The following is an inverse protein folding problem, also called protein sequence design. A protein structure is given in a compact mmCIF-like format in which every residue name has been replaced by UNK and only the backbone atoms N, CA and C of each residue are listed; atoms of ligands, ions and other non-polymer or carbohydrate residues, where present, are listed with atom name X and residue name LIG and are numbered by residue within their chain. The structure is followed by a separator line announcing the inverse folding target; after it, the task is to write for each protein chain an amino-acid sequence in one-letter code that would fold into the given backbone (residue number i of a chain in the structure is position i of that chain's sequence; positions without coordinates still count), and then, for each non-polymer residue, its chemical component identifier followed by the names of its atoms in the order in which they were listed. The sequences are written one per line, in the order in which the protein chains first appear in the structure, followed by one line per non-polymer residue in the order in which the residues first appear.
data_IF_230021810785
#
_entry.id   IF_230021810785
#
_cell.length_a   1.000
_cell.length_b   1.000
_cell.length_c   1.000
_cell.angle_alpha   90.00
_cell.angle_beta   90.00
_cell.angle_gamma   90.00
#
_symmetry.space_group_name_H-M   'P 1'
#
loop_
_entity.id
_entity.type
_entity.pdbx_description
1 polymer ?
#
# COMPACT_ATOMS: atom_id res chain seq x y z
N UNK A 1 34.34 -8.40 21.58
CA UNK A 1 33.79 -9.30 20.06
C UNK A 1 32.97 -8.31 19.13
N UNK A 2 33.81 -7.68 19.03
CA UNK A 2 33.04 -6.83 18.81
C UNK A 2 34.08 -5.79 17.40
N UNK A 3 34.75 -6.55 16.91
CA UNK A 3 35.38 -6.05 15.63
C UNK A 3 35.36 -6.80 14.44
N UNK A 4 34.10 -7.37 14.43
CA UNK A 4 33.43 -8.36 13.22
C UNK A 4 32.04 -7.68 12.51
N UNK A 5 32.21 -6.39 12.86
CA UNK A 5 30.67 -5.83 12.61
C UNK A 5 31.23 -4.78 11.07
N UNK A 6 30.48 -4.88 10.01
CA UNK A 6 30.78 -4.55 8.86
C UNK A 6 31.92 -4.27 8.06
N UNK A 7 32.45 -5.53 7.46
CA UNK A 7 32.87 -5.82 6.21
C UNK A 7 31.42 -5.54 5.34
N UNK A 8 31.07 -5.72 5.16
CA UNK A 8 29.53 -5.79 4.31
C UNK A 8 30.18 -5.69 2.72
N UNK A 9 30.68 -6.48 2.44
CA UNK A 9 31.21 -6.68 1.01
C UNK A 9 30.28 -6.84 -0.26
N UNK A 10 29.62 -5.54 -0.68
CA UNK A 10 29.04 -5.57 -1.71
C UNK A 10 29.67 -5.95 -3.40
N UNK A 11 28.35 -6.13 -4.15
CA UNK A 11 28.95 -6.92 -5.48
C UNK A 11 29.89 -5.37 -6.07
N UNK A 12 29.93 -4.28 -6.11
CA UNK A 12 31.02 -2.98 -6.62
C UNK A 12 32.28 -3.73 -5.97
N UNK A 13 32.21 -4.34 -4.42
CA UNK A 13 33.76 -4.34 -4.27
C UNK A 13 34.33 -6.20 -4.57
N UNK A 14 33.68 -6.94 -5.44
CA UNK A 14 34.00 -8.17 -6.11
C UNK A 14 34.56 -7.46 -7.47
N UNK A 15 34.13 -6.47 -8.23
CA UNK A 15 34.87 -5.81 -9.21
C UNK A 15 36.35 -5.51 -8.63
N UNK A 16 36.16 -4.17 -7.86
CA UNK A 16 37.54 -3.65 -7.94
C UNK A 16 38.48 -4.63 -7.76
N UNK A 17 38.07 -6.18 -6.79
CA UNK A 17 39.40 -7.02 -6.25
C UNK A 17 39.27 -7.49 -7.65
N UNK A 18 38.40 -7.82 -8.48
CA UNK A 18 38.78 -8.03 -9.97
C UNK A 18 40.13 -7.43 -10.88
N UNK A 19 39.40 -5.92 -10.71
CA UNK A 19 40.56 -5.05 -11.27
C UNK A 19 41.95 -5.30 -10.93
N UNK A 20 41.97 -5.32 -9.61
CA UNK A 20 43.42 -4.90 -8.77
C UNK A 20 44.26 -6.63 -9.48
N UNK A 21 43.34 -7.45 -8.69
CA UNK A 21 43.99 -8.86 -9.38
C UNK A 21 44.08 -8.70 -10.80
N UNK A 22 43.51 -8.20 -12.08
CA UNK A 22 44.06 -8.45 -13.59
C UNK A 22 45.02 -7.90 -13.63
N UNK A 23 45.29 -6.04 -12.84
CA UNK A 23 46.54 -5.74 -13.20
C UNK A 23 47.68 -5.92 -12.55
N UNK A 24 47.84 -7.20 -11.84
CA UNK A 24 48.66 -7.94 -11.03
C UNK A 24 48.91 -9.22 -12.21
N UNK A 25 47.92 -9.79 -12.51
CA UNK A 25 48.06 -11.15 -13.69
C UNK A 25 48.96 -10.18 -15.01
N UNK A 26 48.48 -8.74 -15.01
CA UNK A 26 49.52 -8.23 -16.35
C UNK A 26 51.02 -8.05 -16.30
N UNK A 27 50.68 -7.61 -14.67
CA UNK A 27 52.58 -7.31 -14.30
C UNK A 27 52.94 -8.72 -14.39
N UNK A 28 52.64 -10.37 -14.02
CA UNK A 28 53.21 -11.50 -14.42
C UNK A 28 53.47 -12.04 -15.73
N UNK A 29 52.22 -11.66 -16.51
CA UNK A 29 52.08 -12.17 -17.69
C UNK A 29 53.38 -11.12 -18.65
N UNK A 30 53.50 -10.01 -18.08
CA UNK A 30 55.02 -9.56 -18.75
C UNK A 30 56.28 -10.16 -18.46
N UNK A 31 56.20 -10.92 -17.31
CA UNK A 31 57.86 -11.54 -16.51
C UNK A 31 57.46 -12.64 -16.85
N UNK A 32 56.72 -13.59 -17.43
CA UNK A 32 56.59 -15.12 -17.28
C UNK A 32 56.27 -15.66 -18.61
N UNK A 33 56.36 -17.26 -19.34
CA UNK A 33 55.81 -17.54 -19.82
C UNK A 33 53.90 -17.93 -19.96
N UNK A 34 53.32 -17.23 -21.05
CA UNK A 34 52.27 -16.96 -20.57
C UNK A 34 50.92 -18.12 -21.14
N UNK A 35 51.97 -19.14 -21.15
CA UNK A 35 50.97 -20.96 -21.52
C UNK A 35 50.75 -21.32 -19.40
N UNK A 36 51.29 -21.15 -18.87
CA UNK A 36 51.43 -21.82 -17.10
C UNK A 36 50.35 -21.05 -16.79
N UNK A 37 49.90 -19.37 -17.18
CA UNK A 37 49.20 -18.69 -16.15
C UNK A 37 47.50 -18.57 -16.53
N UNK A 38 47.51 -18.77 -17.84
CA UNK A 38 46.03 -19.25 -18.27
C UNK A 38 44.93 -20.17 -17.57
N UNK A 39 46.04 -20.75 -17.23
CA UNK A 39 44.77 -21.67 -16.24
C UNK A 39 44.58 -21.23 -14.83
N UNK A 40 45.46 -20.53 -14.48
CA UNK A 40 45.12 -19.93 -13.13
C UNK A 40 44.04 -18.84 -13.27
N UNK A 41 44.42 -18.08 -14.34
CA UNK A 41 43.61 -17.09 -14.37
C UNK A 41 41.62 -17.36 -14.34
N UNK A 42 42.24 -18.43 -15.33
CA UNK A 42 40.80 -19.13 -15.08
C UNK A 42 40.08 -19.67 -13.86
N UNK A 43 40.90 -20.33 -12.67
CA UNK A 43 40.79 -20.57 -12.00
C UNK A 43 39.88 -19.69 -10.73
N UNK A 44 40.66 -17.81 -11.24
CA UNK A 44 40.59 -16.81 -10.20
C UNK A 44 39.17 -16.74 -10.73
N UNK A 45 38.81 -16.18 -12.07
CA UNK A 45 37.66 -15.87 -12.86
C UNK A 45 36.54 -16.90 -11.94
N UNK A 46 36.56 -18.53 -11.60
CA UNK A 46 36.07 -18.79 -11.14
C UNK A 46 35.36 -18.76 -9.75
N UNK A 47 36.35 -18.28 -9.11
CA UNK A 47 36.33 -17.93 -7.34
C UNK A 47 35.65 -16.38 -7.30
N UNK A 48 36.14 -15.66 -8.13
CA UNK A 48 35.21 -14.28 -7.96
C UNK A 48 34.00 -14.50 -8.49
N UNK A 49 33.44 -15.05 -9.62
CA UNK A 49 32.16 -15.75 -10.03
C UNK A 49 31.26 -16.49 -8.92
N UNK A 50 31.88 -16.83 -8.65
CA UNK A 50 31.20 -17.63 -7.10
C UNK A 50 31.07 -16.70 -5.97
N UNK A 51 31.96 -15.80 -5.39
CA UNK A 51 32.55 -14.82 -4.77
C UNK A 51 30.95 -14.15 -5.11
N UNK A 52 30.68 -13.48 -6.43
CA UNK A 52 29.84 -12.66 -6.67
C UNK A 52 28.67 -13.14 -6.43
N UNK A 53 28.47 -14.22 -6.69
CA UNK A 53 27.36 -15.62 -6.39
C UNK A 53 26.68 -15.20 -4.50
N UNK A 54 27.49 -15.50 -4.27
CA UNK A 54 27.43 -15.50 -3.01
C UNK A 54 27.35 -14.26 -2.14
N UNK A 55 27.75 -13.08 -2.89
CA UNK A 55 27.50 -11.52 -2.19
C UNK A 55 26.05 -11.09 -2.50
N UNK A 56 25.92 -11.63 -3.75
CA UNK A 56 24.22 -11.03 -4.15
C UNK A 56 22.83 -11.70 -3.34
N UNK A 57 23.70 -13.43 -3.06
CA UNK A 57 22.75 -14.19 -1.91
C UNK A 57 22.28 -13.33 -1.04
N UNK A 58 23.66 -13.18 -0.25
CA UNK A 58 24.06 -11.94 1.13
C UNK A 58 23.20 -10.89 0.95
N UNK A 59 23.06 -10.16 0.11
CA UNK A 59 22.36 -8.54 0.04
C UNK A 59 21.00 -9.19 -0.03
N UNK A 60 20.74 -9.95 -0.63
CA UNK A 60 19.22 -10.45 -1.23
C UNK A 60 19.04 -10.95 0.74
N UNK A 61 19.38 -11.44 1.37
CA UNK A 61 19.23 -12.29 2.48
C UNK A 61 19.17 -11.03 3.37
N UNK A 62 19.82 -10.17 3.16
CA UNK A 62 20.06 -9.07 4.45
C UNK A 62 18.82 -8.33 3.96
N UNK A 63 18.12 -7.81 2.63
CA UNK A 63 16.69 -7.44 2.46
C UNK A 63 15.89 -7.87 2.86
N UNK A 64 15.52 -9.14 2.39
CA UNK A 64 14.83 -9.79 3.28
C UNK A 64 14.85 -9.89 4.74
N UNK A 65 15.53 -9.77 5.42
CA UNK A 65 15.90 -9.62 6.91
C UNK A 65 15.34 -8.38 7.44
N UNK A 66 16.05 -7.28 6.95
CA UNK A 66 15.42 -5.89 6.83
C UNK A 66 14.18 -5.82 7.15
N UNK A 67 13.40 -6.38 6.14
CA UNK A 67 11.91 -6.12 5.10
C UNK A 67 10.94 -6.97 6.79
N UNK A 68 11.45 -8.19 7.04
CA UNK A 68 11.19 -8.83 8.06
C UNK A 68 11.27 -8.20 9.43
N UNK A 69 12.37 -7.64 9.90
CA UNK A 69 12.63 -7.44 11.21
C UNK A 69 11.39 -5.52 10.88
N UNK A 70 11.20 -5.19 10.06
CA UNK A 70 10.20 -3.76 9.70
C UNK A 70 9.01 -4.60 9.82
N UNK A 71 8.36 -5.89 9.11
CA UNK A 71 6.81 -6.16 9.56
C UNK A 71 7.21 -6.77 10.81
N UNK A 72 7.98 -7.14 11.66
CA UNK A 72 7.80 -7.63 12.88
C UNK A 72 7.57 -6.35 13.80
N UNK A 73 8.30 -5.44 13.41
CA UNK A 73 8.12 -4.22 14.50
C UNK A 73 6.94 -3.32 14.42
N UNK A 74 5.98 -3.59 13.31
CA UNK A 74 5.31 -3.13 13.05
C UNK A 74 3.80 -3.86 13.68
N UNK A 75 3.81 -5.16 13.33
CA UNK A 75 2.94 -6.17 14.00
C UNK A 75 2.87 -6.33 15.51
N UNK A 76 3.97 -5.87 15.84
CA UNK A 76 3.85 -5.56 17.80
C UNK A 76 3.84 -4.70 17.74
N UNK A 77 3.45 -3.42 17.47
CA UNK A 77 2.99 -2.31 17.74
C UNK A 77 1.67 -2.27 17.50
N UNK A 78 1.13 -2.89 16.12
CA UNK A 78 -0.04 -3.15 15.87
C UNK A 78 -1.00 -3.56 17.12
N UNK A 79 -0.56 -5.23 17.36
CA UNK A 79 -0.40 -5.85 18.61
C UNK A 79 -0.98 -4.86 20.15
N UNK A 80 0.39 -3.99 20.65
CA UNK A 80 -0.05 -3.40 21.59
C UNK A 80 -1.43 -2.48 21.72
N UNK A 81 -1.19 -1.39 20.02
CA UNK A 81 -2.31 -1.28 20.01
C UNK A 81 -3.93 -1.69 20.43
N UNK A 82 -3.90 -2.83 19.84
CA UNK A 82 -5.52 -3.45 19.71
C UNK A 82 -5.60 -3.80 21.06
N UNK A 83 -4.42 -4.58 22.01
CA UNK A 83 -4.68 -4.79 22.99
C UNK A 83 -4.72 -3.52 24.00
N UNK A 84 -4.28 -2.59 24.17
CA UNK A 84 -4.97 -1.51 24.86
C UNK A 84 -6.39 -1.07 24.68
N UNK A 85 -6.56 -0.43 23.44
CA UNK A 85 -7.74 -0.34 22.69
C UNK A 85 -8.96 -1.33 23.06
N UNK A 86 -8.49 -2.72 22.84
CA UNK A 86 -9.68 -3.54 23.55
C UNK A 86 -9.43 -3.16 25.01
N UNK A 87 -8.78 -3.64 26.01
CA UNK A 87 -8.67 -2.68 27.61
C UNK A 87 -9.53 -1.47 28.07
N UNK A 88 -9.19 -0.53 27.04
CA UNK A 88 -9.87 0.65 27.06
C UNK A 88 -11.46 0.24 27.15
N UNK A 89 -11.59 -0.55 26.21
CA UNK A 89 -13.08 -0.59 25.66
C UNK A 89 -13.54 -1.51 26.66
N UNK A 90 -12.97 -2.20 27.37
CA UNK A 90 -13.71 -3.49 28.32
C UNK A 90 -14.23 -2.12 29.54
N UNK A 91 -12.99 -1.46 30.30
CA UNK A 91 -13.34 -0.34 31.33
C UNK A 91 -14.44 0.55 30.87
N UNK A 92 -14.31 1.15 29.86
CA UNK A 92 -15.75 2.03 29.44
C UNK A 92 -17.15 1.00 29.42
N UNK A 93 -17.03 -0.20 29.12
CA UNK A 93 -18.01 -1.25 29.26
C UNK A 93 -18.39 -0.99 30.73
N UNK A 94 -17.17 -1.30 31.59
CA UNK A 94 -17.81 -1.47 33.17
C UNK A 94 -18.40 -0.30 33.97
N UNK A 95 -17.41 0.79 33.33
CA UNK A 95 -17.83 1.65 33.68
C UNK A 95 -19.08 1.92 33.04
N UNK A 96 -20.11 2.24 32.11
CA UNK A 96 -21.21 2.32 31.79
C UNK A 96 -22.41 0.91 32.42
N UNK A 97 -21.59 0.11 32.78
CA UNK A 97 -23.03 -0.80 33.32
C UNK A 97 -22.86 -0.25 34.71
N UNK A 98 -21.80 -0.13 35.72
CA UNK A 98 -21.88 0.40 36.76
C UNK A 98 -22.88 1.70 36.98
N UNK A 99 -22.55 3.02 35.77
CA UNK A 99 -23.38 3.91 35.98
C UNK A 99 -25.17 3.27 35.39
N UNK A 100 -25.23 2.71 34.33
CA UNK A 100 -26.58 2.38 33.88
C UNK A 100 -27.18 1.51 35.54
N UNK A 101 -26.39 0.58 36.60
CA UNK A 101 -26.99 -0.04 37.29
C UNK A 101 -27.44 0.82 38.24
N UNK A 102 -26.39 1.98 38.72
CA UNK A 102 -26.74 3.21 39.93
C UNK A 102 -28.35 3.85 39.19
N UNK A 103 -28.27 3.67 37.86
CA UNK A 103 -29.10 4.50 37.27
C UNK A 103 -30.94 3.84 38.05
N UNK A 104 -30.63 3.01 37.08
CA UNK A 104 -31.66 1.82 37.78
C UNK A 104 -32.48 1.72 39.21
N UNK A 105 -31.07 2.10 40.03
CA UNK A 105 -31.81 1.58 41.57
C UNK A 105 -32.28 3.33 41.95
N UNK A 106 -31.60 4.53 41.19
CA UNK A 106 -33.12 5.48 41.43
C UNK A 106 -33.76 5.88 40.82
N UNK A 107 -34.22 5.51 39.78
CA UNK A 107 -35.39 5.31 39.18
C UNK A 107 -36.62 4.03 39.34
N UNK A 108 -35.51 3.12 40.21
CA UNK A 108 -36.66 2.72 40.98
C UNK A 108 -37.11 3.17 42.57
N UNK A 109 -36.07 3.54 42.96
CA UNK A 109 -36.59 4.28 44.24
C UNK A 109 -37.94 5.54 44.06
N UNK A 110 -37.31 6.19 43.07
CA UNK A 110 -38.05 7.38 42.45
C UNK A 110 -39.44 6.51 41.86
N UNK A 111 -39.88 5.63 41.37
CA UNK A 111 -40.80 5.37 41.09
C UNK A 111 -41.80 4.97 42.36
N UNK A 112 -40.75 3.74 43.90
CA UNK A 112 -41.24 3.71 44.79
C UNK A 112 -41.99 4.73 45.80
N UNK A 113 -41.03 6.15 45.28
CA UNK A 113 -41.68 7.45 46.26
C UNK A 113 -43.28 7.86 45.59
N UNK A 114 -43.44 7.65 44.48
CA UNK A 114 -44.24 8.37 43.03
C UNK A 114 -45.42 7.01 43.52
N UNK A 115 -45.16 5.89 43.83
CA UNK A 115 -46.63 4.58 44.41
C UNK A 115 -46.76 4.84 45.56
N UNK A 116 -46.36 5.83 46.64
CA UNK A 116 -46.00 5.54 47.95
C UNK A 116 -47.32 6.95 47.98
N UNK A 117 -46.92 8.22 47.66
CA UNK A 117 -48.07 9.74 47.40
C UNK A 117 -49.29 9.33 46.55
N UNK A 118 -48.92 8.53 45.48
CA UNK A 118 -50.12 8.21 44.93
C UNK A 118 -51.38 7.24 45.43
N UNK A 119 -50.63 6.54 46.56
CA UNK A 119 -51.48 5.69 47.36
C UNK A 119 -51.79 6.80 48.56
N UNK A 120 -51.11 7.55 49.23
CA UNK A 120 -51.90 8.68 50.09
C UNK A 120 -52.83 9.74 49.43
N UNK A 121 -52.73 10.23 48.44
CA UNK A 121 -53.31 10.99 47.43
C UNK A 121 -54.80 10.55 47.01
N UNK A 122 -54.82 8.95 46.93
CA UNK A 122 -55.96 8.42 46.53
C UNK A 122 -56.84 8.11 47.82
N UNK A 123 -56.23 7.71 49.00
CA UNK A 123 -56.39 7.66 50.14
C UNK A 123 -57.79 9.00 50.58
N UNK A 124 -56.97 9.88 50.47
CA UNK A 124 -57.64 11.19 50.48
C UNK A 124 -58.52 11.65 49.79
N UNK A 125 -58.23 11.09 48.36
CA UNK A 125 -59.60 11.37 48.12
C UNK A 125 -60.57 10.43 47.87
N UNK A 126 -60.64 9.07 48.50
CA UNK A 126 -61.64 8.60 48.93
C UNK A 126 -62.01 9.68 50.30
N UNK A 127 -61.48 9.55 50.90
CA UNK A 127 -62.00 10.59 52.23
C UNK A 127 -62.79 11.48 52.02
N UNK A 128 -62.67 12.48 50.87
CA UNK A 128 -63.36 13.61 50.27
C UNK A 128 -64.13 13.03 49.26
N UNK A 129 -64.48 12.54 49.01
CA UNK A 129 -65.69 11.70 47.81
C UNK A 129 -66.80 11.75 48.39
N UNK A 130 -67.21 11.66 49.72
CA UNK A 130 -68.19 11.70 50.67
C UNK A 130 -69.01 12.82 50.43
N UNK A 131 -68.99 13.73 49.44
CA UNK A 131 -69.67 15.04 49.34
C UNK A 131 -70.03 15.64 48.04
N UNK A 132 -71.71 15.29 48.20
CA UNK A 132 -72.81 15.72 47.16
C UNK A 132 -72.88 15.50 45.84
N UNK A 133 -73.70 15.10 45.06
CA UNK A 133 -73.92 14.63 43.87
C UNK A 133 -74.19 15.95 42.69
N UNK A 134 -74.03 17.06 43.16
CA UNK A 134 -74.50 18.50 42.62
C UNK A 134 -73.52 19.01 41.49
N UNK A 135 -72.19 18.57 42.02
CA UNK A 135 -71.09 18.79 41.75
C UNK A 135 -71.11 17.84 40.13
N UNK A 136 -71.00 16.87 40.42
CA UNK A 136 -70.55 15.37 39.58
C UNK A 136 -71.22 15.72 38.41
N UNK A 137 -72.57 16.39 37.81
CA UNK A 137 -73.04 16.43 36.43
C UNK A 137 -72.48 17.54 35.63
N UNK A 138 -71.64 19.29 36.41
CA UNK A 138 -70.71 20.14 35.35
C UNK A 138 -69.91 19.29 35.40
N UNK A 139 -68.66 18.42 36.14
CA UNK A 139 -67.62 18.57 35.90
C UNK A 139 -67.59 16.83 34.44
N UNK A 140 -68.60 15.98 34.52
CA UNK A 140 -69.06 15.34 33.65
C UNK A 140 -69.22 15.79 31.98
N UNK A 141 -70.13 17.31 31.83
CA UNK A 141 -69.84 17.98 30.53
C UNK A 141 -68.78 18.21 30.28
N UNK A 142 -68.30 18.66 31.18
CA UNK A 142 -66.50 19.06 30.93
C UNK A 142 -66.02 18.11 30.40
N UNK A 143 -65.66 17.40 30.75
CA UNK A 143 -64.84 15.62 30.50
C UNK A 143 -65.35 15.23 29.44
N UNK A 144 -66.31 15.23 29.47
CA UNK A 144 -67.35 15.17 27.28
C UNK A 144 -66.73 15.96 26.79
N UNK A 145 -66.69 17.01 26.81
CA UNK A 145 -66.28 18.40 26.01
C UNK A 145 -64.41 18.21 25.68
N UNK A 146 -63.56 17.77 27.19
CA UNK A 146 -62.14 17.46 27.11
C UNK A 146 -61.96 16.00 25.83
N UNK A 147 -63.19 15.47 26.30
CA UNK A 147 -62.33 14.04 25.37
C UNK A 147 -63.16 14.10 23.74
N UNK A 148 -63.56 15.27 23.46
CA UNK A 148 -64.01 15.18 21.94
C UNK A 148 -62.86 16.35 21.61
N UNK A 149 -62.29 17.25 22.47
CA UNK A 149 -61.31 17.85 21.84
C UNK A 149 -60.06 17.01 21.78
N UNK A 150 -59.65 16.25 22.90
CA UNK A 150 -58.43 15.19 22.66
C UNK A 150 -58.89 14.05 21.66
N UNK A 151 -59.89 13.83 20.99
CA UNK A 151 -60.62 12.73 19.97
C UNK A 151 -59.77 13.68 18.37
N UNK A 152 -61.03 15.11 18.60
CA UNK A 152 -59.88 15.41 17.50
C UNK A 152 -58.32 15.92 17.08
N UNK A 153 -57.61 16.28 18.84
CA UNK A 153 -56.62 16.65 18.38
C UNK A 153 -55.73 15.03 17.96
N UNK A 154 -56.02 13.72 18.61
CA UNK A 154 -55.58 12.73 18.45
C UNK A 154 -55.74 12.29 16.53
N UNK A 155 -56.78 12.79 15.90
CA UNK A 155 -57.01 12.69 14.48
C UNK A 155 -55.90 13.39 13.98
N UNK A 156 -56.03 14.43 13.98
CA UNK A 156 -55.11 15.66 13.57
C UNK A 156 -53.51 15.22 13.96
N UNK A 157 -52.74 14.74 15.02
CA UNK A 157 -52.15 13.92 15.29
C UNK A 157 -51.17 13.07 14.18
N UNK A 158 -52.21 11.52 14.37
CA UNK A 158 -52.23 10.63 13.37
C UNK A 158 -52.39 11.20 11.59
N UNK A 159 -53.38 12.40 11.58
CA UNK A 159 -52.72 12.64 9.63
C UNK A 159 -51.35 13.26 9.78
N UNK A 160 -51.09 14.36 10.59
CA UNK A 160 -49.70 15.07 10.21
C UNK A 160 -48.64 13.78 10.22
N UNK A 161 -48.63 12.28 11.34
CA UNK A 161 -47.48 11.27 11.64
C UNK A 161 -47.66 10.80 10.08
N UNK A 162 -48.84 10.22 9.87
CA UNK A 162 -49.30 9.99 8.23
C UNK A 162 -48.53 10.49 7.26
N UNK A 163 -48.28 12.26 7.42
CA UNK A 163 -47.87 12.99 6.43
C UNK A 163 -46.40 12.95 6.39
N UNK A 164 -45.64 13.15 7.79
CA UNK A 164 -44.34 13.08 8.14
C UNK A 164 -43.95 11.41 6.99
N UNK A 165 -44.96 10.60 7.66
CA UNK A 165 -44.08 9.27 7.26
C UNK A 165 -44.08 9.23 5.37
N UNK A 166 -44.99 9.79 4.70
CA UNK A 166 -44.81 9.77 3.34
C UNK A 166 -43.62 10.97 2.98
N UNK A 167 -43.51 11.91 3.60
CA UNK A 167 -42.33 12.98 3.51
C UNK A 167 -41.22 12.09 3.26
N UNK A 168 -41.10 11.54 4.66
CA UNK A 168 -39.92 11.02 4.41
C UNK A 168 -39.71 9.53 3.51
N UNK A 169 -40.87 8.62 3.31
CA UNK A 169 -39.88 8.33 2.23
C UNK A 169 -39.60 8.61 1.49
N UNK A 170 -40.43 9.46 0.58
CA UNK A 170 -40.24 10.23 -0.92
C UNK A 170 -38.98 10.93 -0.41
N UNK A 171 -38.04 11.74 0.60
CA UNK A 171 -37.09 12.03 0.66
C UNK A 171 -35.87 11.13 0.63
N UNK A 172 -36.55 9.80 1.57
CA UNK A 172 -35.28 8.46 1.11
C UNK A 172 -35.36 8.02 -0.34
N UNK A 173 -36.32 8.10 -1.19
CA UNK A 173 -36.24 8.19 -2.78
C UNK A 173 -35.69 8.78 -3.49
N UNK A 174 -36.09 10.20 -3.18
CA UNK A 174 -35.00 11.00 -3.78
C UNK A 174 -33.59 10.97 -3.30
N UNK A 175 -33.03 10.65 -1.85
CA UNK A 175 -31.64 10.23 -1.68
C UNK A 175 -30.90 9.13 -2.75
N UNK A 176 -31.92 8.09 -2.74
CA UNK A 176 -31.32 7.16 -3.10
C UNK A 176 -31.43 7.10 -4.44
N UNK A 177 -32.01 8.00 -5.29
CA UNK A 177 -31.96 8.07 -6.94
C UNK A 177 -30.83 9.19 -6.73
N UNK A 178 -30.69 9.87 -6.02
CA UNK A 178 -29.07 11.33 -6.39
C UNK A 178 -28.01 10.42 -5.83
N UNK A 179 -27.86 9.09 -5.20
CA UNK A 179 -26.75 8.67 -5.23
C UNK A 179 -26.38 7.52 -6.10
N UNK A 180 -27.49 7.06 -6.84
CA UNK A 180 -27.28 6.34 -7.90
C UNK A 180 -26.77 7.26 -8.93
N UNK A 181 -27.39 8.13 -9.05
CA UNK A 181 -26.91 9.05 -10.00
C UNK A 181 -25.05 9.38 -10.26
N UNK A 182 -25.06 9.98 -8.72
CA UNK A 182 -23.22 10.18 -9.09
C UNK A 182 -23.05 9.09 -9.34
N UNK A 183 -23.16 7.79 -9.00
CA UNK A 183 -22.28 6.48 -8.64
C UNK A 183 -21.76 6.14 -10.36
N UNK A 184 -23.21 5.87 -11.25
CA UNK A 184 -22.96 6.16 -12.88
C UNK A 184 -22.37 6.84 -12.97
N UNK A 185 -22.53 7.85 -12.87
CA UNK A 185 -21.71 9.08 -13.55
C UNK A 185 -20.36 9.19 -13.31
N UNK A 186 -19.58 8.79 -11.94
CA UNK A 186 -18.08 8.61 -12.12
C UNK A 186 -18.03 7.19 -12.10
N UNK A 187 -18.54 6.03 -12.68
CA UNK A 187 -18.10 5.08 -13.22
C UNK A 187 -18.04 5.20 -14.91
N UNK A 188 -18.85 5.73 -15.40
CA UNK A 188 -18.54 6.60 -16.47
C UNK A 188 -17.55 7.31 -16.90
N UNK A 189 -17.06 7.91 -16.78
CA UNK A 189 -15.35 8.87 -16.39
C UNK A 189 -14.48 7.87 -16.16
N UNK A 190 -14.71 6.82 -15.52
CA UNK A 190 -13.39 6.15 -15.05
C UNK A 190 -13.40 5.12 -15.76
N UNK A 191 -14.49 4.83 -16.82
CA UNK A 191 -14.46 4.00 -18.03
C UNK A 191 -13.60 4.61 -19.27
N UNK A 192 -14.22 5.80 -19.64
CA UNK A 192 -13.43 6.59 -20.86
C UNK A 192 -12.03 6.43 -20.42
N UNK A 193 -11.33 7.36 -18.72
CA UNK A 193 -10.30 7.56 -18.52
C UNK A 193 -9.38 6.28 -18.99
N UNK A 194 -10.23 4.74 -18.46
CA UNK A 194 -9.00 3.53 -18.83
C UNK A 194 -9.06 3.34 -20.61
N UNK A 195 -9.99 3.57 -21.13
CA UNK A 195 -10.12 2.82 -22.70
C UNK A 195 -8.97 4.20 -23.54
N UNK A 196 -9.11 5.97 -23.03
CA UNK A 196 -7.65 6.59 -23.45
C UNK A 196 -6.32 5.76 -22.90
N UNK A 197 -6.39 5.49 -21.66
CA UNK A 197 -4.74 4.60 -21.39
C UNK A 197 -4.71 3.39 -21.90
N UNK A 198 -5.16 2.73 -22.13
CA UNK A 198 -5.46 1.62 -22.81
C UNK A 198 -5.20 1.51 -24.28
N UNK A 199 -5.51 2.38 -24.71
CA UNK A 199 -5.17 3.48 -26.60
C UNK A 199 -3.86 3.77 -26.54
N UNK A 200 -3.80 4.73 -25.31
CA UNK A 200 -2.11 4.98 -25.11
C UNK A 200 -1.12 3.55 -25.02
N UNK A 201 -1.60 3.13 -24.27
CA UNK A 201 -0.90 1.81 -24.05
C UNK A 201 -0.15 0.74 -25.42
N UNK A 202 -1.13 0.60 -26.17
CA UNK A 202 -1.19 0.09 -27.34
C UNK A 202 -0.51 0.62 -28.35
N UNK A 203 -0.18 2.44 -28.53
CA UNK A 203 0.45 2.61 -29.29
C UNK A 203 1.65 3.02 -28.90
N UNK A 204 2.28 2.81 -27.47
CA UNK A 204 3.70 2.89 -27.05
C UNK A 204 4.43 1.14 -27.18
N UNK A 205 3.07 0.17 -27.26
CA UNK A 205 3.82 -1.07 -27.76
C UNK A 205 4.17 -0.72 -29.35
N UNK A 206 3.17 -0.57 -30.00
CA UNK A 206 3.92 -0.13 -31.60
C UNK A 206 5.00 0.40 -31.91
N UNK A 207 5.28 1.41 -30.65
CA UNK A 207 6.38 2.12 -30.81
C UNK A 207 7.46 1.56 -30.93
N UNK A 208 7.63 1.00 -29.60
CA UNK A 208 8.79 0.25 -29.27
C UNK A 208 8.94 -1.03 -29.99
N UNK A 209 7.69 -1.39 -30.82
CA UNK A 209 8.11 -2.84 -31.40
C UNK A 209 8.98 -2.33 -33.14
N UNK A 210 8.29 -0.85 -32.93
CA UNK A 210 8.64 -0.53 -34.54
C UNK A 210 10.71 -0.26 -34.35
N UNK A 211 10.86 0.50 -33.23
CA UNK A 211 12.31 0.89 -32.71
C UNK A 211 13.11 -0.53 -32.23
N UNK A 212 12.42 -1.40 -32.08
CA UNK A 212 13.26 -2.76 -31.90
C UNK A 212 13.50 -3.28 -33.57
N UNK A 213 12.64 -2.81 -34.25
CA UNK A 213 13.04 -3.51 -35.74
C UNK A 213 14.35 -2.78 -36.48
N UNK A 214 14.08 -1.04 -36.57
CA UNK A 214 15.40 -0.07 -36.53
C UNK A 214 16.35 -0.77 -36.25
N UNK A 215 16.50 -0.88 -34.31
CA UNK A 215 17.99 -1.17 -34.04
C UNK A 215 18.01 -2.33 -34.38
N UNK A 216 17.62 -3.47 -34.81
CA UNK A 216 17.80 -4.73 -35.69
C UNK A 216 18.47 -4.42 -37.03
N UNK A 217 17.84 -3.35 -37.43
CA UNK A 217 18.33 -3.79 -38.94
C UNK A 217 19.72 -2.58 -38.97
N UNK A 218 20.01 -1.40 -38.08
CA UNK A 218 21.57 -0.76 -37.72
C UNK A 218 22.16 -1.56 -37.34
N UNK A 219 22.02 -2.54 -36.29
CA UNK A 219 22.71 -3.46 -35.82
C UNK A 219 23.34 -4.31 -36.90
N UNK A 220 22.74 -5.08 -37.74
CA UNK A 220 23.19 -5.70 -39.10
C UNK A 220 24.00 -4.95 -39.98
N UNK A 221 23.58 -4.09 -40.18
CA UNK A 221 24.32 -2.82 -41.33
C UNK A 221 25.77 -2.38 -40.20
N UNK A 222 25.58 -2.07 -39.13
CA UNK A 222 26.77 -2.25 -38.65
C UNK A 222 27.91 -3.44 -38.37
N UNK A 223 27.17 -4.90 -38.88
CA UNK A 223 27.96 -6.10 -38.31
C UNK A 223 28.65 -6.14 -39.94
N UNK A 224 27.92 -5.78 -41.11
CA UNK A 224 28.00 -5.60 -41.98
C UNK A 224 29.28 -4.71 -42.68
N UNK A 225 29.42 -3.72 -42.16
CA UNK A 225 30.51 -2.71 -42.22
C UNK A 225 31.69 -3.39 -41.08
N UNK A 226 31.59 -3.86 -40.30
CA UNK A 226 32.29 -4.51 -39.56
C UNK A 226 33.26 -5.46 -40.17
N UNK A 227 32.84 -6.59 -41.18
CA UNK A 227 32.84 -7.26 -42.06
C UNK A 227 33.29 -6.76 -43.17
N UNK A 228 33.15 -5.87 -43.76
CA UNK A 228 34.05 -4.80 -44.15
C UNK A 228 35.63 -4.15 -44.36
N UNK A 229 35.14 -3.74 -43.00
CA UNK A 229 36.55 -3.08 -41.96
C UNK A 229 37.65 -5.18 -42.06
N UNK A 230 37.12 -5.67 -41.71
CA UNK A 230 38.03 -6.91 -41.31
C UNK A 230 38.57 -7.40 -42.42
N UNK A 231 38.03 -7.27 -43.72
CA UNK A 231 38.34 -8.31 -44.88
C UNK A 231 39.38 -6.49 -46.47
N UNK A 232 39.06 -5.49 -45.20
CA UNK A 232 40.15 -4.39 -45.83
C UNK A 232 41.68 -4.57 -44.98
N UNK A 233 41.49 -4.79 -44.28
CA UNK A 233 42.48 -5.01 -43.18
C UNK A 233 43.30 -6.12 -43.28
N UNK A 234 42.66 -6.96 -44.02
CA UNK A 234 43.07 -8.34 -44.29
C UNK A 234 44.00 -8.47 -45.66
N UNK A 235 43.62 -7.26 -46.41
CA UNK A 235 43.90 -6.82 -47.68
C UNK A 235 45.76 -5.71 -47.59
N UNK A 236 45.66 -5.42 -46.57
CA UNK A 236 46.82 -4.64 -46.10
C UNK A 236 48.14 -4.70 -45.56
N UNK A 237 48.06 -6.19 -45.75
CA UNK A 237 49.17 -6.83 -44.94
C UNK A 237 49.88 -7.97 -45.92
N UNK A 238 51.12 -7.30 -46.35
CA UNK A 238 52.35 -8.28 -46.77
C UNK A 238 53.52 -8.01 -46.16
N UNK A 239 53.41 -8.85 -44.77
CA UNK A 239 54.86 -9.37 -44.31
C UNK A 239 55.50 -8.14 -43.90
N UNK A 240 55.15 -7.71 -42.11
CA UNK A 240 56.36 -8.16 -41.22
C UNK A 240 56.36 -8.62 -39.81
N UNK A 241 56.81 -9.59 -39.75
CA UNK A 241 57.29 -10.23 -38.42
C UNK A 241 56.64 -9.34 -37.09
N UNK A 242 56.31 -10.00 -35.98
CA UNK A 242 56.85 -9.45 -34.79
C UNK A 242 55.19 -10.15 -33.66
N UNK A 243 55.16 -11.58 -33.24
CA UNK A 243 54.40 -11.72 -32.43
C UNK A 243 54.43 -10.65 -30.95
N UNK A 244 53.01 -10.33 -30.45
CA UNK A 244 53.32 -9.20 -28.86
C UNK A 244 51.42 -8.91 -29.46
N UNK A 245 50.84 -9.65 -28.94
CA UNK A 245 49.39 -8.68 -29.19
C UNK A 245 48.05 -9.80 -28.95
N UNK A 246 48.23 -11.03 -28.60
CA UNK A 246 46.74 -12.31 -28.62
C UNK A 246 46.65 -12.27 -27.30
N UNK A 247 47.16 -11.84 -26.24
CA UNK A 247 46.87 -11.93 -25.30
C UNK A 247 45.73 -10.73 -24.19
N UNK A 248 46.11 -9.41 -24.86
CA UNK A 248 45.37 -7.93 -25.06
C UNK A 248 43.83 -8.36 -25.13
N UNK A 249 43.82 -9.48 -26.59
CA UNK A 249 42.32 -9.84 -26.49
C UNK A 249 41.81 -10.97 -26.22
N UNK A 250 42.26 -11.20 -25.67
CA UNK A 250 41.59 -12.02 -24.39
C UNK A 250 40.80 -11.67 -23.54
N UNK A 251 41.53 -10.81 -22.77
CA UNK A 251 40.85 -9.36 -21.17
C UNK A 251 40.01 -8.99 -22.21
N UNK A 252 40.06 -8.17 -22.96
CA UNK A 252 38.91 -7.54 -23.30
C UNK A 252 37.59 -8.18 -23.61
N UNK A 253 37.47 -9.34 -23.88
CA UNK A 253 36.03 -9.86 -24.22
C UNK A 253 35.68 -10.37 -22.98
N UNK A 254 36.39 -10.28 -21.87
CA UNK A 254 35.67 -11.00 -20.55
C UNK A 254 35.38 -9.94 -19.66
N UNK A 255 35.77 -8.32 -19.60
CA UNK A 255 35.19 -7.52 -19.29
C UNK A 255 34.51 -6.43 -19.70
N UNK A 256 33.17 -6.80 -19.69
CA UNK A 256 32.13 -6.25 -20.61
C UNK A 256 32.14 -4.57 -20.50
N UNK A 257 32.58 -3.72 -21.43
CA UNK A 257 32.61 -2.55 -21.33
C UNK A 257 33.43 -2.02 -20.16
N UNK A 258 34.29 -0.73 -20.10
CA UNK A 258 34.23 0.60 -20.75
C UNK A 258 35.62 1.48 -21.11
N UNK A 259 35.54 1.65 -22.47
CA UNK A 259 36.81 2.73 -22.72
C UNK A 259 36.66 3.99 -21.85
N UNK A 260 37.27 4.14 -20.74
CA UNK A 260 36.71 5.91 -20.65
C UNK A 260 38.48 6.67 -21.13
N UNK A 261 37.74 7.48 -22.29
CA UNK A 261 38.62 8.45 -23.05
C UNK A 261 38.01 9.74 -23.14
N UNK A 262 37.74 10.76 -22.43
CA UNK A 262 37.58 11.87 -22.83
C UNK A 262 35.98 12.70 -23.59
N UNK A 263 35.28 13.17 -22.41
CA UNK A 263 34.50 13.99 -22.76
C UNK A 263 33.12 14.32 -21.91
N UNK A 264 32.88 15.15 -21.16
CA UNK A 264 31.42 15.58 -20.42
C UNK A 264 30.45 14.74 -19.78
N UNK A 265 30.40 15.39 -18.69
CA UNK A 265 29.20 14.92 -17.92
C UNK A 265 27.55 14.72 -18.40
N UNK A 266 26.97 14.05 -18.10
CA UNK A 266 25.58 14.16 -17.60
C UNK A 266 24.60 13.15 -17.10
N UNK A 267 24.10 13.36 -16.23
CA UNK A 267 23.28 12.27 -15.05
C UNK A 267 21.78 11.68 -16.02
N UNK A 268 21.69 10.27 -15.91
CA UNK A 268 20.85 10.16 -15.71
C UNK A 268 20.53 8.44 -15.33
N UNK A 269 20.26 8.01 -14.19
CA UNK A 269 18.95 8.48 -13.00
C UNK A 269 17.70 7.05 -13.92
N UNK A 270 18.24 5.97 -12.46
CA UNK A 270 17.16 5.17 -11.66
C UNK A 270 17.48 5.02 -10.13
#
# INVERSE_FOLDING_TARGET
MSDLENLTLQEKDVYDFAYDIAQDFEKIINSLDNEQIVPLINKVIKVLELLEQSVKKIECLEKENSDLKCKYMHLTTEKTANEAETRNSKLAFEELEESYSQECVVLKAFIDKLKAENKVLQNALAEKNDISPEIGDSYKAVIDDQEKLISKLKASLRQRENQLEKNYLNIEAALKDSECKSDDEKLYLNEESLNFLLQEQDELKQRVLKLQIELASVKNQNEEYRMQLKSLSNMQNPKTVGGRGRIQEIFHLFLGVININSGMCWFRGI
#
